data_IF_399814173234
#
_entry.id   IF_399814173234
#
_cell.length_a   1.000
_cell.length_b   1.000
_cell.length_c   1.000
_cell.angle_alpha   90.00
_cell.angle_beta   90.00
_cell.angle_gamma   90.00
#
_symmetry.space_group_name_H-M   'P 1'
#
loop_
_entity.id
_entity.type
_entity.pdbx_description
1 polymer ?
#
# COMPACT_ATOMS: atom_id res chain seq x y z
N UNK A 1 -26.49 -38.36 -23.61
CA UNK A 1 -25.72 -37.78 -22.47
C UNK A 1 -24.30 -38.55 -22.62
N UNK A 2 -23.39 -37.87 -22.42
CA UNK A 2 -21.90 -38.50 -22.05
C UNK A 2 -22.33 -39.22 -20.34
N UNK A 3 -21.94 -40.17 -20.12
CA UNK A 3 -22.36 -40.71 -18.40
C UNK A 3 -20.45 -40.56 -18.21
N UNK A 4 -20.84 -40.34 -16.67
CA UNK A 4 -19.31 -40.23 -15.89
C UNK A 4 -18.51 -41.36 -15.94
N UNK A 5 -18.96 -42.58 -16.31
CA UNK A 5 -18.64 -44.08 -17.26
C UNK A 5 -17.84 -43.46 -18.19
N UNK A 6 -18.21 -42.93 -18.93
CA UNK A 6 -17.92 -42.50 -20.54
C UNK A 6 -16.36 -41.78 -20.30
N UNK A 7 -16.31 -40.57 -19.73
CA UNK A 7 -15.49 -39.79 -18.67
C UNK A 7 -14.09 -40.91 -18.29
N UNK A 8 -14.59 -42.16 -17.56
CA UNK A 8 -13.63 -42.40 -16.70
C UNK A 8 -12.65 -43.27 -17.34
N UNK A 9 -12.98 -44.24 -18.92
CA UNK A 9 -12.25 -44.68 -20.04
C UNK A 9 -11.26 -44.19 -20.78
N UNK A 10 -12.09 -42.78 -20.89
CA UNK A 10 -10.95 -41.83 -21.67
C UNK A 10 -10.08 -41.12 -20.75
N UNK A 11 -10.81 -40.76 -20.03
CA UNK A 11 -9.60 -40.64 -18.62
C UNK A 11 -8.35 -41.79 -18.37
N UNK A 12 -8.81 -43.17 -18.47
CA UNK A 12 -7.89 -44.29 -18.07
C UNK A 12 -6.68 -44.21 -19.53
N UNK A 13 -6.94 -44.26 -20.50
CA UNK A 13 -6.31 -44.17 -22.04
C UNK A 13 -5.85 -43.25 -21.69
N UNK A 14 -5.67 -42.17 -21.76
CA UNK A 14 -4.97 -40.62 -21.44
C UNK A 14 -4.34 -41.38 -20.65
N UNK A 15 -4.25 -41.52 -19.07
CA UNK A 15 -3.57 -41.98 -18.23
C UNK A 15 -2.51 -42.71 -18.68
N UNK A 16 -2.68 -43.53 -18.88
CA UNK A 16 -1.58 -45.13 -19.98
C UNK A 16 -1.13 -43.74 -21.28
N UNK A 17 -1.64 -43.38 -22.00
CA UNK A 17 -0.45 -42.73 -22.59
C UNK A 17 0.61 -41.29 -22.07
N UNK A 18 -0.20 -40.73 -21.08
CA UNK A 18 0.37 -39.61 -20.39
C UNK A 18 1.10 -39.86 -18.94
N UNK A 19 0.53 -40.73 -18.50
CA UNK A 19 0.77 -40.71 -17.20
C UNK A 19 0.20 -40.58 -16.08
N UNK A 20 -0.12 -41.44 -15.04
CA UNK A 20 -1.29 -40.04 -13.64
C UNK A 20 -0.67 -38.78 -12.90
N UNK A 21 0.83 -39.11 -13.71
CA UNK A 21 1.79 -37.72 -12.79
C UNK A 21 1.80 -36.98 -13.57
N UNK A 22 1.39 -36.57 -15.14
CA UNK A 22 1.61 -35.88 -16.12
C UNK A 22 0.25 -35.13 -16.04
N UNK A 23 -1.18 -35.37 -16.00
CA UNK A 23 -2.02 -34.44 -16.11
C UNK A 23 -2.20 -33.75 -14.88
N UNK A 24 -2.04 -34.23 -13.18
CA UNK A 24 -1.91 -33.08 -12.48
C UNK A 24 -0.63 -32.09 -12.46
N UNK A 25 0.20 -32.72 -13.46
CA UNK A 25 1.48 -31.46 -13.35
C UNK A 25 0.94 -30.42 -14.41
N UNK A 26 0.53 -31.03 -15.44
CA UNK A 26 -0.10 -30.18 -16.70
C UNK A 26 -1.12 -29.44 -16.34
N UNK A 27 -2.24 -29.68 -14.99
CA UNK A 27 -3.30 -29.04 -15.04
C UNK A 27 -2.36 -28.19 -13.54
N UNK A 28 -1.85 -28.10 -12.99
CA UNK A 28 -1.10 -26.80 -12.10
C UNK A 28 -0.56 -25.84 -12.63
N UNK A 29 0.35 -26.64 -14.04
CA UNK A 29 0.45 -25.44 -15.09
C UNK A 29 -0.23 -24.39 -15.69
N UNK A 30 -1.04 -25.17 -16.28
CA UNK A 30 -2.00 -24.50 -16.82
C UNK A 30 -2.94 -23.65 -15.98
N UNK A 31 -3.41 -23.91 -14.78
CA UNK A 31 -4.33 -23.55 -13.38
C UNK A 31 -3.57 -22.23 -13.06
N UNK A 32 -1.98 -22.26 -13.16
CA UNK A 32 -1.58 -20.83 -12.76
C UNK A 32 -1.61 -19.72 -13.77
N UNK A 33 -1.60 -20.32 -14.92
CA UNK A 33 -1.33 -18.77 -15.98
C UNK A 33 -3.28 -18.92 -16.38
N UNK A 34 -4.08 -19.91 -15.97
CA UNK A 34 -5.94 -19.35 -15.59
C UNK A 34 -5.41 -18.03 -14.67
N UNK A 35 -5.63 -18.46 -13.56
CA UNK A 35 -5.60 -18.00 -12.26
C UNK A 35 -5.09 -16.10 -12.88
N UNK A 36 -3.87 -16.12 -13.14
CA UNK A 36 -3.26 -14.69 -13.58
C UNK A 36 -4.42 -14.14 -14.36
N UNK A 37 -4.22 -15.28 -15.83
CA UNK A 37 -5.41 -14.42 -16.85
C UNK A 37 -6.59 -13.94 -15.66
N UNK A 38 -6.94 -14.46 -15.45
CA UNK A 38 -7.94 -13.94 -14.14
C UNK A 38 -8.19 -13.21 -13.95
N UNK A 39 -7.04 -12.75 -12.95
CA UNK A 39 -6.23 -11.78 -12.07
C UNK A 39 -6.34 -10.18 -13.22
N UNK A 40 -5.53 -10.96 -14.26
CA UNK A 40 -5.21 -9.28 -15.20
C UNK A 40 -6.44 -9.25 -15.54
N UNK A 41 -7.43 -10.13 -16.01
CA UNK A 41 -8.90 -9.73 -17.01
C UNK A 41 -9.39 -8.99 -16.06
N UNK A 42 -9.28 -9.28 -14.98
CA UNK A 42 -10.89 -9.12 -13.44
C UNK A 42 -10.08 -7.32 -13.33
N UNK A 43 -8.80 -6.79 -13.09
CA UNK A 43 -8.17 -5.53 -13.01
C UNK A 43 -8.99 -4.21 -14.43
N UNK A 44 -9.12 -5.03 -15.40
CA UNK A 44 -9.28 -4.37 -16.31
C UNK A 44 -11.12 -4.28 -16.62
N UNK A 45 -11.52 -5.48 -15.68
CA UNK A 45 -12.97 -5.43 -16.12
C UNK A 45 -13.21 -4.65 -14.55
N UNK A 46 -12.69 -4.35 -13.58
CA UNK A 46 -12.97 -3.45 -12.02
C UNK A 46 -12.75 -2.01 -12.97
N UNK A 47 -11.65 -1.58 -13.64
CA UNK A 47 -11.22 -0.31 -14.12
C UNK A 47 -11.92 0.34 -14.93
N UNK A 48 -13.24 -0.74 -15.54
CA UNK A 48 -14.34 -0.15 -16.78
C UNK A 48 -15.81 -0.03 -15.69
N UNK A 49 -15.51 -0.33 -15.03
CA UNK A 49 -16.99 -0.47 -14.24
C UNK A 49 -16.87 0.86 -12.72
N UNK A 50 -15.67 1.42 -12.69
CA UNK A 50 -15.11 2.04 -11.62
C UNK A 50 -15.41 3.49 -11.77
N UNK A 51 -15.96 3.76 -12.69
CA UNK A 51 -15.66 4.71 -13.73
C UNK A 51 -17.30 5.75 -12.62
N UNK A 52 -17.63 5.40 -12.32
CA UNK A 52 -18.74 5.77 -11.61
C UNK A 52 -19.37 5.51 -9.83
N UNK A 53 -18.25 5.67 -9.09
CA UNK A 53 -18.09 5.83 -7.44
C UNK A 53 -16.58 6.66 -7.10
N UNK A 54 -16.33 7.34 -6.37
CA UNK A 54 -15.36 7.78 -5.48
C UNK A 54 -14.45 9.41 -6.14
N UNK A 55 -14.84 10.22 -6.17
CA UNK A 55 -14.09 11.49 -5.97
C UNK A 55 -14.58 12.10 -4.47
N UNK A 56 -13.89 11.67 -3.57
CA UNK A 56 -14.08 12.02 -2.57
C UNK A 56 -13.69 11.42 -0.87
N UNK A 57 -12.59 11.33 -1.37
CA UNK A 57 -11.37 11.07 0.19
C UNK A 57 -10.16 11.73 -0.69
N UNK A 58 -9.45 13.23 -0.35
CA UNK A 58 -8.47 13.40 0.07
C UNK A 58 -8.72 15.12 0.47
N UNK A 59 -9.25 15.54 1.46
CA UNK A 59 -8.96 16.58 2.85
C UNK A 59 -9.29 16.07 3.69
N UNK A 60 -8.49 15.12 4.55
CA UNK A 60 -7.88 15.55 6.15
C UNK A 60 -6.76 14.89 6.12
N UNK A 61 -5.68 15.77 5.98
CA UNK A 61 -4.08 15.44 6.28
C UNK A 61 -3.57 17.29 6.55
N UNK A 62 -4.06 18.31 7.87
CA UNK A 62 -3.01 19.14 8.57
C UNK A 62 -4.05 19.23 9.74
N UNK A 63 -4.00 18.35 10.64
CA UNK A 63 -3.95 18.82 12.26
C UNK A 63 -3.28 17.96 13.15
N UNK A 64 -2.42 17.74 13.75
CA UNK A 64 -2.33 17.07 15.04
C UNK A 64 -0.62 16.64 14.16
N UNK A 65 0.29 17.41 14.65
CA UNK A 65 1.78 17.36 15.07
C UNK A 65 1.97 18.55 16.24
N UNK A 66 1.76 19.41 16.81
CA UNK A 66 1.76 19.56 17.97
C UNK A 66 1.25 19.42 19.31
N UNK A 67 1.97 18.76 20.09
CA UNK A 67 1.83 19.43 21.92
C UNK A 67 2.90 18.17 22.48
N UNK A 68 3.88 18.39 22.86
CA UNK A 68 4.88 17.82 23.75
C UNK A 68 6.51 18.55 23.98
N UNK A 69 6.49 19.71 23.66
CA UNK A 69 7.49 20.86 24.12
C UNK A 69 6.35 21.90 24.98
N UNK A 70 6.28 22.01 26.01
CA UNK A 70 5.71 23.11 26.94
C UNK A 70 5.12 22.53 27.88
N UNK A 71 6.13 21.88 28.79
CA UNK A 71 5.74 22.16 30.37
C UNK A 71 6.80 22.79 31.07
N UNK A 72 7.27 23.95 30.74
CA UNK A 72 8.46 24.59 31.27
C UNK A 72 8.26 25.83 31.96
N UNK A 73 7.13 26.81 32.06
CA UNK A 73 6.78 28.29 31.72
C UNK A 73 5.21 28.33 32.79
N UNK A 74 5.48 27.62 33.79
CA UNK A 74 3.96 28.72 35.19
C UNK A 74 4.70 28.37 36.31
N UNK A 75 6.03 28.72 36.53
CA UNK A 75 6.52 29.54 37.70
C UNK A 75 7.44 30.00 37.37
N UNK A 76 7.36 31.07 37.12
CA UNK A 76 7.93 32.73 37.32
C UNK A 76 7.13 33.86 36.97
N UNK A 77 6.48 34.36 37.93
CA UNK A 77 6.12 35.70 38.10
C UNK A 77 6.72 35.70 39.48
N UNK A 78 7.50 36.05 39.91
CA UNK A 78 8.56 37.08 41.14
C UNK A 78 9.71 37.02 40.13
N UNK A 79 10.54 38.59 39.78
CA UNK A 79 11.35 39.76 40.57
C UNK A 79 11.50 40.82 39.49
N UNK A 80 10.93 41.55 39.23
CA UNK A 80 11.83 42.84 39.97
C UNK A 80 12.53 43.50 38.69
N UNK A 81 12.29 44.73 38.31
CA UNK A 81 13.32 45.74 37.93
C UNK A 81 13.47 45.56 36.62
N UNK A 82 12.78 46.87 35.54
CA UNK A 82 13.11 47.49 34.73
C UNK A 82 15.05 48.73 35.25
N UNK A 83 15.67 48.98 34.99
CA UNK A 83 16.18 49.25 33.13
C UNK A 83 17.21 49.16 32.94
N UNK A 84 17.87 49.78 31.71
CA UNK A 84 18.33 50.92 30.91
C UNK A 84 19.75 50.58 29.73
N UNK A 85 19.18 51.18 28.49
CA UNK A 85 20.22 52.00 27.87
C UNK A 85 21.60 51.23 27.48
N UNK A 86 21.52 51.17 26.24
CA UNK A 86 23.14 51.75 25.54
C UNK A 86 24.13 50.24 25.12
N UNK A 87 24.47 50.33 24.29
CA UNK A 87 25.75 50.55 23.07
C UNK A 87 25.79 49.10 22.19
N UNK A 88 26.78 49.36 21.44
CA UNK A 88 27.25 49.06 20.92
C UNK A 88 26.92 47.68 19.74
N UNK A 89 26.68 48.03 18.89
CA UNK A 89 26.76 47.28 17.26
C UNK A 89 28.89 47.25 17.16
N UNK A 90 29.13 46.25 17.24
CA UNK A 90 30.41 46.40 16.43
C UNK A 90 30.95 44.62 16.90
N UNK A 91 31.26 44.12 16.11
CA UNK A 91 32.57 43.63 15.36
C UNK A 91 33.09 42.67 14.54
N UNK A 92 33.71 42.79 13.19
CA UNK A 92 34.49 42.14 12.34
C UNK A 92 34.19 40.44 12.60
N UNK A 93 33.38 39.78 11.05
CA UNK A 93 34.91 38.71 10.33
C UNK A 93 34.57 38.59 9.17
N UNK A 94 35.00 39.38 8.67
CA UNK A 94 35.42 39.65 7.37
C UNK A 94 37.35 39.55 6.54
N UNK A 95 37.56 38.65 6.03
CA UNK A 95 39.44 38.74 5.62
C UNK A 95 40.07 37.60 6.24
N UNK A 96 40.14 36.72 5.53
CA UNK A 96 40.88 36.09 4.76
C UNK A 96 40.64 35.05 3.96
#
# INVERSE_FOLDING_TARGET
MINAEGLIVIGAVALILFGPKKLPEIGRAAGKTIREFKNATSGLLEDSNTKENHKNQNFQSQKEQTNNISVSTANDLTENSSPSSEGAEKNLNNSV
#
